data_IF_137739901800
#
_entry.id   IF_137739901800
#
_cell.length_a   1.000
_cell.length_b   1.000
_cell.length_c   1.000
_cell.angle_alpha   90.00
_cell.angle_beta   90.00
_cell.angle_gamma   90.00
#
_symmetry.space_group_name_H-M   'P 1'
#
loop_
_entity.id
_entity.type
_entity.pdbx_description
1 polymer ?
#
# COMPACT_ATOMS: atom_id res chain seq x y z
N UNK A 1 21.91 -6.98 24.50
CA UNK A 1 21.74 -7.35 26.02
C UNK A 1 20.32 -6.13 26.43
N UNK A 2 19.89 -5.34 25.56
CA UNK A 2 18.98 -4.39 25.88
C UNK A 2 17.03 -5.14 25.94
N UNK A 3 17.65 -5.53 24.36
CA UNK A 3 16.17 -6.02 23.86
C UNK A 3 15.86 -7.27 24.02
N UNK A 4 16.95 -8.40 24.40
CA UNK A 4 16.09 -9.26 25.14
C UNK A 4 15.12 -9.45 26.11
N UNK A 5 14.07 -10.34 25.64
CA UNK A 5 13.13 -10.18 27.32
C UNK A 5 13.23 -10.63 28.34
N UNK A 6 12.75 -10.09 29.31
CA UNK A 6 13.12 -10.33 30.85
C UNK A 6 13.81 -11.58 31.00
N UNK A 7 13.01 -12.47 30.52
CA UNK A 7 13.36 -13.77 30.70
C UNK A 7 14.50 -14.50 29.96
N UNK A 8 15.36 -14.02 29.44
CA UNK A 8 16.81 -14.11 29.17
C UNK A 8 17.71 -13.05 29.54
N UNK A 9 17.39 -12.55 30.85
CA UNK A 9 18.04 -11.57 31.01
C UNK A 9 18.35 -10.42 30.62
N UNK A 10 17.58 -9.98 29.72
CA UNK A 10 17.33 -8.83 29.25
C UNK A 10 16.00 -7.25 29.95
N UNK A 11 16.65 -6.04 28.85
CA UNK A 11 15.55 -5.25 29.68
C UNK A 11 14.01 -5.04 29.36
N UNK A 12 14.14 -6.00 28.38
CA UNK A 12 12.81 -6.31 27.58
C UNK A 12 12.18 -4.91 27.18
N UNK A 13 13.16 -4.16 26.82
CA UNK A 13 13.07 -3.06 25.82
C UNK A 13 12.64 -3.19 24.35
N UNK A 14 11.38 -2.73 23.68
CA UNK A 14 11.25 -3.17 22.23
C UNK A 14 11.88 -2.54 21.40
N UNK A 15 12.30 -3.31 20.66
CA UNK A 15 13.13 -2.50 19.07
C UNK A 15 12.65 -1.50 18.50
N UNK A 16 12.82 -0.39 18.69
CA UNK A 16 13.13 0.87 18.81
C UNK A 16 13.11 1.04 17.06
N UNK A 17 13.52 0.78 16.16
CA UNK A 17 13.45 0.10 14.92
C UNK A 17 11.86 -0.26 14.28
N UNK A 18 11.61 -1.37 14.75
CA UNK A 18 10.64 -1.89 14.90
C UNK A 18 9.11 -0.66 14.79
N UNK A 19 9.15 -0.28 16.15
CA UNK A 19 8.69 0.62 15.96
C UNK A 19 8.03 1.84 15.83
N UNK A 20 9.20 2.35 15.89
CA UNK A 20 8.69 3.26 14.92
C UNK A 20 8.77 3.20 13.19
N UNK A 21 9.23 2.37 12.59
CA UNK A 21 8.43 1.82 11.70
C UNK A 21 6.88 1.17 11.43
N UNK A 22 6.31 0.84 12.38
CA UNK A 22 5.26 0.42 12.92
C UNK A 22 4.42 1.58 12.64
N UNK A 23 4.69 2.74 13.71
CA UNK A 23 4.47 3.96 13.38
C UNK A 23 4.29 4.88 12.40
N UNK A 24 5.22 4.70 11.71
CA UNK A 24 5.18 5.37 10.37
C UNK A 24 4.41 4.70 9.20
N UNK A 25 4.19 3.39 9.34
CA UNK A 25 3.03 2.68 8.33
C UNK A 25 1.39 2.63 8.92
N UNK A 26 1.65 3.16 10.02
CA UNK A 26 0.28 3.64 10.61
C UNK A 26 0.07 4.92 10.02
N UNK A 27 0.89 5.90 10.03
CA UNK A 27 1.11 7.27 9.27
C UNK A 27 -0.17 7.43 7.65
N UNK A 28 1.21 6.52 7.01
CA UNK A 28 0.89 6.33 5.89
C UNK A 28 -0.46 6.15 5.25
N UNK A 29 -1.11 4.79 6.30
CA UNK A 29 -2.07 4.24 5.86
C UNK A 29 -3.57 5.33 6.32
N UNK A 30 -3.00 6.19 7.51
CA UNK A 30 -4.04 7.60 7.64
C UNK A 30 -4.25 8.62 6.45
N UNK A 31 -3.00 8.45 5.71
CA UNK A 31 -2.77 9.69 4.56
C UNK A 31 -3.50 8.76 3.62
N UNK A 32 -3.24 7.07 3.37
CA UNK A 32 -4.34 6.71 2.18
C UNK A 32 -5.87 6.73 2.20
N UNK A 33 -5.93 6.28 3.77
CA UNK A 33 -7.20 6.36 4.30
C UNK A 33 -7.81 7.28 4.79
N UNK A 34 -7.46 8.46 3.96
CA UNK A 34 -7.76 10.06 3.81
C UNK A 34 -8.83 10.49 4.77
N UNK A 35 -8.04 10.07 6.36
CA UNK A 35 -8.57 10.51 7.58
C UNK A 35 -8.58 12.09 8.13
N UNK A 36 -9.75 12.46 8.71
CA UNK A 36 -9.97 13.68 8.75
C UNK A 36 -9.45 14.94 9.56
N UNK A 37 -7.98 14.53 9.42
CA UNK A 37 -6.88 15.22 10.14
C UNK A 37 -6.41 16.11 9.41
N UNK A 38 -6.27 17.73 10.04
CA UNK A 38 -5.12 18.76 9.59
C UNK A 38 -3.85 18.57 8.99
N UNK A 39 -3.26 17.79 9.32
CA UNK A 39 -1.78 17.15 9.16
C UNK A 39 -1.94 16.50 7.74
N UNK A 40 -2.80 15.80 7.51
CA UNK A 40 -3.21 14.84 6.12
C UNK A 40 -3.39 16.19 5.43
N UNK A 41 -4.47 16.95 5.37
CA UNK A 41 -4.36 18.25 4.58
C UNK A 41 -3.10 18.84 4.23
N UNK A 42 -2.52 19.01 5.03
CA UNK A 42 -0.93 20.21 4.73
C UNK A 42 -0.02 18.75 3.55
N UNK A 43 -0.26 17.65 4.57
CA UNK A 43 0.70 16.57 3.46
C UNK A 43 0.33 16.34 2.05
N UNK A 44 -1.68 16.12 1.59
CA UNK A 44 -1.89 16.14 0.59
C UNK A 44 -1.39 17.24 -0.14
N UNK A 45 -1.72 18.59 0.22
CA UNK A 45 -1.42 19.75 -0.75
C UNK A 45 0.31 19.83 -1.13
N UNK A 46 0.88 19.57 0.47
CA UNK A 46 2.12 19.95 0.29
C UNK A 46 2.64 18.80 -0.83
N UNK A 47 2.64 17.75 -0.84
CA UNK A 47 3.63 16.54 -1.62
C UNK A 47 2.55 15.77 -2.20
N UNK A 48 1.59 15.65 -1.96
CA UNK A 48 0.69 14.84 -3.17
C UNK A 48 0.60 15.35 -4.07
N UNK A 49 -0.33 16.65 -4.16
CA UNK A 49 -0.35 17.67 -5.36
C UNK A 49 -1.18 16.90 -6.53
N UNK A 50 -2.38 15.82 -6.34
CA UNK A 50 -3.09 14.91 -6.89
C UNK A 50 -2.29 13.92 -7.51
N UNK A 51 -1.36 13.57 -6.93
CA UNK A 51 -0.82 11.93 -6.75
C UNK A 51 -1.25 10.53 -6.10
N UNK A 52 -1.63 9.73 -5.98
CA UNK A 52 -1.41 8.77 -4.98
C UNK A 52 -0.17 8.30 -4.16
N UNK A 53 0.07 8.58 -2.55
CA UNK A 53 0.77 8.03 -1.53
C UNK A 53 1.15 7.08 -2.25
N UNK A 54 1.08 5.79 -2.98
CA UNK A 54 1.73 4.55 -3.25
C UNK A 54 2.34 4.89 -4.57
N UNK A 55 2.34 6.17 -5.37
CA UNK A 55 2.90 6.10 -6.70
C UNK A 55 3.96 7.60 -6.13
N UNK A 56 3.31 8.25 -5.43
CA UNK A 56 4.59 9.39 -5.01
C UNK A 56 5.81 9.21 -5.13
N UNK A 57 7.02 9.46 -5.92
CA UNK A 57 8.64 9.51 -5.42
C UNK A 57 8.69 10.97 -4.39
N UNK A 58 9.58 10.21 -3.46
CA UNK A 58 10.49 11.45 -3.00
C UNK A 58 11.36 12.09 -3.50
N UNK A 59 11.32 13.67 -3.45
CA UNK A 59 11.77 14.83 -4.07
C UNK A 59 12.93 15.09 -2.84
N UNK A 60 14.09 16.02 -3.92
CA UNK A 60 15.62 16.23 -3.26
C UNK A 60 14.97 17.09 -1.93
N UNK A 61 14.19 18.09 -2.01
CA UNK A 61 13.63 18.90 -1.07
C UNK A 61 12.83 19.00 -0.15
N UNK A 62 12.35 17.71 0.10
CA UNK A 62 10.95 16.87 0.86
C UNK A 62 11.88 16.73 2.30
N UNK A 63 10.79 17.25 3.62
CA UNK A 63 10.80 16.88 4.51
C UNK A 63 11.54 15.86 5.10
N UNK A 64 12.76 15.36 6.54
CA UNK A 64 13.32 14.11 6.18
C UNK A 64 11.65 13.12 6.89
N UNK A 65 11.06 13.47 7.45
CA UNK A 65 9.65 12.56 8.23
C UNK A 65 9.10 12.39 6.87
N UNK A 66 8.71 13.52 6.18
CA UNK A 66 7.93 13.02 4.62
C UNK A 66 8.29 11.63 4.12
N UNK A 67 10.18 11.41 3.80
CA UNK A 67 10.52 10.52 3.53
C UNK A 67 10.62 9.48 4.18
N UNK A 68 11.11 9.40 5.23
CA UNK A 68 10.57 8.22 6.44
C UNK A 68 9.02 8.01 6.20
N UNK A 69 8.12 8.49 6.23
CA UNK A 69 7.03 7.88 5.44
C UNK A 69 6.60 6.81 4.37
N UNK A 70 7.60 7.63 3.03
CA UNK A 70 7.37 7.05 2.15
C UNK A 70 8.15 5.51 2.51
N UNK A 71 8.97 5.40 3.33
CA UNK A 71 9.81 4.42 3.33
C UNK A 71 9.11 3.02 3.31
N UNK A 72 8.01 3.54 4.32
CA UNK A 72 7.51 2.52 5.62
C UNK A 72 6.28 1.82 4.79
N UNK A 73 5.95 2.98 3.35
CA UNK A 73 5.17 2.38 1.82
C UNK A 73 5.55 0.78 2.22
N UNK A 74 6.43 0.37 2.35
CA UNK A 74 7.18 -0.76 1.69
C UNK A 74 6.57 -2.09 2.65
N UNK A 75 5.80 -1.72 3.96
CA UNK A 75 5.48 -2.44 5.30
C UNK A 75 4.07 -2.65 5.11
N UNK A 76 3.60 -1.12 4.31
CA UNK A 76 2.22 -1.15 4.17
C UNK A 76 1.81 -2.15 3.19
N UNK A 77 2.38 -1.43 1.83
CA UNK A 77 2.11 -1.65 0.52
C UNK A 77 1.98 -4.06 1.43
N UNK A 78 2.62 -4.51 1.81
CA UNK A 78 2.33 -6.02 2.42
C UNK A 78 1.30 -6.37 3.27
N UNK A 79 0.90 -5.61 4.08
CA UNK A 79 -0.50 -5.43 4.38
C UNK A 79 -1.66 -4.73 4.12
N UNK A 80 -1.74 -4.12 3.04
CA UNK A 80 -2.39 -3.87 2.07
C UNK A 80 -3.43 -4.63 1.05
N UNK A 81 -5.09 -4.66 1.41
CA UNK A 81 -5.37 -5.53 0.67
C UNK A 81 -6.19 -4.49 -0.59
N UNK A 82 -6.56 -5.29 -1.65
CA UNK A 82 -7.51 -4.16 -2.48
C UNK A 82 -8.94 -4.74 -2.05
N UNK A 83 -9.93 -3.42 -2.01
CA UNK A 83 -11.33 -3.54 -2.69
C UNK A 83 -11.95 -3.17 -3.45
N UNK A 84 -12.40 -4.45 -4.33
CA UNK A 84 -12.61 -4.03 -5.69
C UNK A 84 -13.86 -2.98 -5.67
N UNK A 85 -14.08 -2.19 -5.90
CA UNK A 85 -15.16 -1.25 -6.18
C UNK A 85 -15.92 -1.19 -7.60
N UNK A 86 -15.29 -0.70 -9.09
CA UNK A 86 -15.91 -1.17 -9.95
C UNK A 86 -14.59 -1.75 -10.98
N UNK A 87 -13.73 -1.54 -10.58
CA UNK A 87 -12.17 -2.46 -11.10
C UNK A 87 -11.88 -2.06 -12.68
N UNK A 88 -12.38 -0.79 -12.63
CA UNK A 88 -12.59 -0.13 -14.26
C UNK A 88 -10.89 0.94 -14.51
N UNK A 89 -9.92 0.91 -13.23
CA UNK A 89 -9.00 1.88 -13.19
C UNK A 89 -7.59 0.45 -12.69
N UNK A 90 -8.48 -0.62 -12.70
CA UNK A 90 -7.43 -1.87 -11.58
C UNK A 90 -7.04 -2.91 -12.94
N UNK A 91 -5.89 -2.67 -13.58
CA UNK A 91 -5.04 -3.96 -14.41
C UNK A 91 -5.06 -5.30 -14.24
N UNK A 92 -5.53 -6.36 -14.39
CA UNK A 92 -6.16 -7.21 -14.17
C UNK A 92 -4.54 -8.24 -13.76
N UNK A 93 -3.76 -8.02 -14.78
CA UNK A 93 -2.37 -8.63 -14.77
C UNK A 93 -0.86 -7.80 -13.87
N UNK A 94 -1.04 -6.33 -13.65
CA UNK A 94 -0.19 -5.75 -13.34
C UNK A 94 -0.25 -5.24 -11.90
N UNK A 95 -1.53 -5.03 -11.48
CA UNK A 95 -1.79 -5.05 -10.18
C UNK A 95 -1.80 -5.77 -9.49
N UNK A 96 -1.29 -6.22 -8.26
CA UNK A 96 -1.69 -7.14 -6.96
C UNK A 96 -3.19 -6.96 -6.33
N UNK A 97 -4.01 -6.85 -7.36
CA UNK A 97 -5.71 -7.02 -6.48
C UNK A 97 -6.42 -8.15 -6.07
N UNK A 98 -5.70 -9.01 -5.76
CA UNK A 98 -6.21 -10.26 -4.98
C UNK A 98 -4.90 -10.97 -3.87
N UNK A 99 -5.43 -10.72 -2.54
CA UNK A 99 -4.89 -11.08 -1.44
C UNK A 99 -4.19 -12.39 -1.52
N UNK A 100 -3.23 -12.88 -2.36
CA UNK A 100 -2.24 -13.96 -2.25
C UNK A 100 -1.43 -13.89 -2.28
N UNK A 101 -0.40 -14.87 -0.91
CA UNK A 101 0.44 -15.08 -0.77
C UNK A 101 1.59 -15.37 -1.76
N UNK A 102 1.36 -15.93 -2.53
CA UNK A 102 1.84 -16.00 -4.43
C UNK A 102 0.86 -15.01 -4.96
N UNK A 103 1.14 -13.48 -5.37
CA UNK A 103 0.66 -12.72 -6.09
C UNK A 103 0.18 -13.77 -7.86
N UNK A 104 -0.94 -14.25 -8.20
CA UNK A 104 -1.09 -14.25 -9.30
C UNK A 104 0.07 -13.75 -10.84
N UNK A 105 0.09 -12.55 -10.08
CA UNK A 105 1.68 -12.07 -10.86
C UNK A 105 2.33 -13.07 -11.15
N UNK A 106 2.22 -14.30 -11.05
CA UNK A 106 3.31 -15.30 -11.21
C UNK A 106 2.85 -15.96 -12.53
N UNK A 107 1.92 -16.19 -12.99
CA UNK A 107 1.24 -17.35 -14.05
C UNK A 107 0.97 -16.64 -15.27
N UNK A 108 1.61 -15.25 -15.97
CA UNK A 108 0.80 -14.80 -16.62
C UNK A 108 2.23 -13.53 -17.05
N UNK A 109 3.25 -14.31 -17.03
CA UNK A 109 4.52 -13.39 -17.93
C UNK A 109 4.68 -13.63 -19.14
N UNK A 110 3.69 -14.29 -20.02
CA UNK A 110 3.67 -14.89 -21.20
C UNK A 110 2.74 -14.67 -22.07
N UNK A 111 2.23 -13.32 -21.98
CA UNK A 111 2.07 -12.62 -23.57
C UNK A 111 1.95 -10.78 -24.07
N UNK A 112 2.48 -10.60 -24.20
CA UNK A 112 2.46 -8.99 -24.75
C UNK A 112 2.10 -8.09 -25.40
N UNK A 113 0.71 -9.49 -26.03
CA UNK A 113 -0.41 -9.19 -27.44
C UNK A 113 -1.51 -8.39 -26.53
N UNK A 114 -1.69 -9.03 -25.40
CA UNK A 114 -3.08 -9.29 -25.24
C UNK A 114 -3.24 -7.72 -24.40
N UNK A 115 -4.91 -7.03 -25.18
CA UNK A 115 -5.57 -6.09 -24.40
C UNK A 115 -5.13 -5.79 -23.24
N UNK A 116 -4.97 -4.90 -22.03
CA UNK A 116 -4.99 -4.59 -20.78
C UNK A 116 -6.53 -4.75 -20.62
N UNK A 117 -6.58 -6.00 -19.61
CA UNK A 117 -7.79 -6.13 -19.32
C UNK A 117 -7.89 -5.69 -18.05
N UNK A 118 -8.90 -5.06 -17.64
CA UNK A 118 -9.44 -4.42 -16.53
C UNK A 118 -10.37 -5.00 -15.67
N UNK A 119 -10.17 -5.01 -14.23
CA UNK A 119 -10.69 -6.01 -13.09
C UNK A 119 -12.45 -5.70 -13.61
N UNK A 120 -12.77 -4.51 -14.09
CA UNK A 120 -14.19 -4.36 -14.78
C UNK A 120 -14.43 -5.21 -15.84
N UNK A 121 -13.49 -5.82 -16.29
CA UNK A 121 -13.70 -6.38 -17.49
C UNK A 121 -14.57 -8.33 -17.49
N UNK A 122 -14.10 -8.72 -15.96
CA UNK A 122 -14.49 -9.82 -15.50
C UNK A 122 -15.79 -9.31 -14.32
N UNK A 123 -16.03 -8.06 -14.38
CA UNK A 123 -17.46 -7.68 -13.81
C UNK A 123 -18.93 -7.76 -14.22
N UNK A 124 -19.72 -7.98 -14.27
CA UNK A 124 -21.03 -7.74 -14.90
C UNK A 124 -21.91 -6.14 -14.32
N UNK A 125 -21.80 -5.28 -15.20
CA UNK A 125 -22.10 -4.00 -14.53
C UNK A 125 -23.33 -3.89 -14.20
N UNK A 126 -24.35 -4.71 -14.72
CA UNK A 126 -26.05 -4.51 -14.15
C UNK A 126 -25.89 -5.47 -13.02
N UNK A 127 -25.27 -6.64 -12.55
CA UNK A 127 -25.33 -7.71 -11.84
C UNK A 127 -25.08 -7.54 -10.39
N UNK A 128 -23.44 -6.39 -10.53
CA UNK A 128 -22.29 -6.35 -9.77
C UNK A 128 -21.96 -7.89 -9.24
N UNK A 129 -21.70 -8.74 -10.32
CA UNK A 129 -20.91 -10.36 -10.04
C UNK A 129 -20.26 -10.56 -11.01
N UNK A 130 -19.42 -11.53 -10.37
CA UNK A 130 -18.01 -11.98 -11.51
C UNK A 130 -19.26 -12.73 -12.37
N UNK A 131 -18.52 -12.18 -13.28
CA UNK A 131 -18.70 -13.21 -15.09
C UNK A 131 -18.60 -14.53 -14.75
N UNK A 132 -19.31 -15.39 -14.74
CA UNK A 132 -18.90 -16.86 -15.03
C UNK A 132 -18.81 -17.14 -16.12
N UNK A 133 -17.85 -18.09 -16.30
CA UNK A 133 -18.00 -18.28 -18.15
C UNK A 133 -19.08 -19.33 -18.20
#
# INVERSE_FOLDING_TARGET
MIEKPKLYSGLGVRNLQHTNLALLSKKGWEVIASDRSLWIDIIKAKYLRNQYFLTVCPKPHDSRVWRDILKARTVLTKGLGWEIGNGSYINLFTERWIPSEEGITALIHSNPTVKPLLVSDLIDSNTRKWRSN
#
